data_IF_463125669010
#
_entry.id   IF_463125669010
#
_cell.length_a   1.000
_cell.length_b   1.000
_cell.length_c   1.000
_cell.angle_alpha   90.00
_cell.angle_beta   90.00
_cell.angle_gamma   90.00
#
_symmetry.space_group_name_H-M   'P 1'
#
loop_
_entity.id
_entity.type
_entity.pdbx_description
1 polymer ?
#
# COMPACT_ATOMS: atom_id res chain seq x y z
N UNK A 1 -75.16 -13.39 -41.75
CA UNK A 1 -73.77 -13.69 -42.00
C UNK A 1 -73.59 -11.80 -42.04
N UNK A 2 -72.93 -11.60 -40.83
CA UNK A 2 -71.76 -11.12 -40.87
C UNK A 2 -70.52 -10.91 -41.71
N UNK A 3 -69.90 -9.43 -41.54
CA UNK A 3 -69.35 -9.04 -40.54
C UNK A 3 -68.51 -7.83 -41.27
N UNK A 4 -68.42 -6.68 -40.68
CA UNK A 4 -67.41 -5.37 -40.23
C UNK A 4 -65.90 -5.17 -41.36
N UNK A 5 -65.81 -4.26 -41.76
CA UNK A 5 -64.59 -3.63 -41.73
C UNK A 5 -64.82 -1.99 -41.51
N UNK A 6 -64.59 -1.64 -40.59
CA UNK A 6 -63.71 -0.08 -39.95
C UNK A 6 -62.50 -0.30 -40.05
N UNK A 7 -61.61 0.04 -40.85
CA UNK A 7 -60.31 0.12 -40.67
C UNK A 7 -59.53 1.02 -39.95
N UNK A 8 -59.52 0.73 -38.76
CA UNK A 8 -58.95 1.56 -37.46
C UNK A 8 -57.83 2.04 -37.55
N UNK A 9 -56.97 2.43 -38.14
CA UNK A 9 -55.40 2.39 -37.82
C UNK A 9 -54.84 2.51 -36.59
N UNK A 10 -54.29 1.32 -35.74
CA UNK A 10 -53.81 1.46 -34.72
C UNK A 10 -52.37 1.38 -35.43
N UNK A 11 -51.69 2.76 -35.19
CA UNK A 11 -50.76 2.78 -34.46
C UNK A 11 -50.28 1.93 -33.32
N UNK A 12 -49.94 1.05 -34.10
CA UNK A 12 -48.64 0.07 -32.64
C UNK A 12 -47.52 1.29 -32.29
N UNK A 13 -47.79 1.85 -31.49
CA UNK A 13 -47.11 2.49 -30.22
C UNK A 13 -46.13 1.58 -29.97
N UNK A 14 -44.80 1.24 -30.77
CA UNK A 14 -44.54 -0.17 -30.04
C UNK A 14 -44.00 0.44 -28.48
N UNK A 15 -44.12 0.08 -27.51
CA UNK A 15 -43.45 -0.06 -25.89
C UNK A 15 -42.24 0.25 -26.16
N UNK A 16 -41.35 0.02 -26.97
CA UNK A 16 -39.78 0.86 -26.58
C UNK A 16 -39.75 1.07 -24.70
N UNK A 17 -39.88 0.50 -24.15
CA UNK A 17 -39.82 0.54 -22.34
C UNK A 17 -38.90 1.43 -22.34
N UNK A 18 -38.84 2.73 -22.71
CA UNK A 18 -38.31 3.64 -22.41
C UNK A 18 -37.14 3.82 -21.10
N UNK A 19 -36.30 3.55 -20.44
CA UNK A 19 -36.13 3.44 -18.62
C UNK A 19 -36.33 5.02 -18.30
N UNK A 20 -37.59 5.11 -17.30
CA UNK A 20 -37.44 5.83 -16.90
C UNK A 20 -36.68 6.28 -15.90
N UNK A 21 -36.08 7.49 -16.06
CA UNK A 21 -35.01 7.92 -15.29
C UNK A 21 -35.36 8.33 -13.76
N UNK A 22 -34.77 8.25 -12.65
CA UNK A 22 -35.48 8.28 -11.13
C UNK A 22 -35.30 9.76 -11.02
N UNK A 23 -36.83 10.44 -10.80
CA UNK A 23 -37.02 11.86 -10.96
C UNK A 23 -35.59 12.22 -10.25
N UNK A 24 -35.20 11.99 -8.90
CA UNK A 24 -34.58 12.72 -8.65
C UNK A 24 -32.66 12.43 -9.10
N UNK A 25 -32.77 11.83 -10.31
CA UNK A 25 -31.40 11.87 -10.80
C UNK A 25 -31.14 12.22 -12.22
N UNK A 26 -29.85 12.41 -12.83
CA UNK A 26 -29.46 12.73 -14.31
C UNK A 26 -29.00 11.22 -14.69
N UNK A 27 -29.98 11.31 -15.78
CA UNK A 27 -29.52 9.87 -16.80
C UNK A 27 -28.18 10.49 -17.61
N UNK A 28 -27.26 10.08 -17.97
CA UNK A 28 -26.20 9.56 -18.65
C UNK A 28 -26.88 9.20 -20.33
N UNK A 29 -27.59 8.40 -19.97
CA UNK A 29 -27.65 6.97 -21.05
C UNK A 29 -29.43 6.27 -19.86
N UNK A 30 -30.08 5.68 -21.08
CA UNK A 30 -30.58 5.03 -20.66
C UNK A 30 -30.40 3.54 -19.40
N UNK A 31 -29.08 3.62 -19.08
CA UNK A 31 -28.54 2.34 -18.58
C UNK A 31 -27.98 2.89 -17.12
N UNK A 32 -27.94 4.44 -17.10
CA UNK A 32 -26.91 4.69 -16.17
C UNK A 32 -27.90 6.08 -15.62
N UNK A 33 -28.11 5.95 -13.81
CA UNK A 33 -28.70 6.98 -13.05
C UNK A 33 -27.42 7.29 -12.51
N UNK A 34 -27.39 8.96 -12.78
CA UNK A 34 -26.60 9.81 -11.43
C UNK A 34 -27.36 10.42 -10.58
N UNK A 35 -27.16 10.35 -9.67
CA UNK A 35 -28.01 10.86 -7.83
C UNK A 35 -26.64 11.40 -7.48
N UNK A 36 -25.67 11.56 -7.61
CA UNK A 36 -24.65 11.84 -7.05
C UNK A 36 -24.71 13.66 -6.15
N UNK A 37 -24.21 13.34 -5.18
CA UNK A 37 -24.35 15.41 -4.42
C UNK A 37 -25.27 15.76 -4.65
N UNK A 38 -26.88 15.04 -4.30
CA UNK A 38 -27.55 15.81 -4.61
C UNK A 38 -27.92 15.82 -2.71
N UNK A 39 -27.45 16.25 -2.12
CA UNK A 39 -27.75 15.95 -0.57
C UNK A 39 -29.02 14.97 -0.38
N UNK A 40 -28.62 13.82 -0.72
CA UNK A 40 -30.16 13.10 -0.06
C UNK A 40 -29.98 12.38 0.85
N UNK A 41 -31.39 12.74 2.08
CA UNK A 41 -30.95 11.97 3.20
C UNK A 41 -31.41 11.02 3.13
N UNK A 42 -32.77 10.88 2.17
CA UNK A 42 -33.50 9.39 2.54
C UNK A 42 -33.94 9.08 1.20
N UNK A 43 -33.98 7.18 1.09
CA UNK A 43 -34.94 6.90 -0.40
C UNK A 43 -36.37 6.54 -0.31
N UNK A 44 -37.05 6.99 -1.08
CA UNK A 44 -38.65 5.92 -0.63
C UNK A 44 -38.52 4.60 -1.39
N UNK A 45 -38.99 3.99 -0.93
CA UNK A 45 -39.46 2.28 -1.23
C UNK A 45 -39.62 1.94 -2.61
N UNK A 46 -40.57 2.97 -3.17
CA UNK A 46 -40.33 2.87 -4.68
C UNK A 46 -39.79 3.93 -5.64
N UNK A 47 -38.35 4.47 -5.39
CA UNK A 47 -37.77 5.60 -5.88
C UNK A 47 -37.04 5.50 -7.53
N UNK A 48 -36.87 3.86 -7.71
CA UNK A 48 -36.57 3.03 -8.47
C UNK A 48 -37.75 2.31 -9.33
N UNK A 49 -39.40 2.06 -9.16
CA UNK A 49 -39.86 1.49 -9.39
C UNK A 49 -40.20 1.30 -10.92
N UNK A 50 -39.89 2.03 -11.77
CA UNK A 50 -39.48 2.39 -13.26
C UNK A 50 -38.36 2.36 -14.11
N UNK A 51 -37.35 1.75 -13.42
CA UNK A 51 -36.23 2.06 -13.81
C UNK A 51 -35.49 0.49 -14.00
N UNK A 52 -35.81 -0.40 -14.03
CA UNK A 52 -35.37 -1.80 -14.29
C UNK A 52 -34.01 -2.52 -15.48
N UNK A 53 -34.38 -1.42 -15.98
CA UNK A 53 -33.56 -1.61 -17.39
C UNK A 53 -31.83 -1.06 -16.77
N UNK A 54 -31.51 -0.37 -15.35
CA UNK A 54 -30.34 -0.12 -15.25
C UNK A 54 -29.12 -0.64 -15.48
N UNK A 55 -28.14 -0.29 -15.47
CA UNK A 55 -26.90 -1.27 -15.40
C UNK A 55 -26.03 -0.37 -14.17
N UNK A 56 -25.97 0.89 -14.37
CA UNK A 56 -25.11 1.77 -13.51
C UNK A 56 -26.31 2.88 -12.52
N UNK A 57 -25.97 2.51 -11.32
CA UNK A 57 -26.64 3.48 -10.44
C UNK A 57 -25.48 4.21 -9.34
N UNK A 58 -25.79 5.69 -9.25
CA UNK A 58 -24.81 6.64 -8.88
C UNK A 58 -25.27 6.78 -7.57
N UNK A 59 -25.39 6.97 -6.30
CA UNK A 59 -25.56 7.45 -5.15
C UNK A 59 -24.87 7.96 -4.20
N UNK A 60 -23.33 8.08 -4.35
CA UNK A 60 -22.34 8.43 -4.02
C UNK A 60 -22.27 10.07 -3.74
N UNK A 61 -21.85 10.17 -2.86
CA UNK A 61 -21.85 11.79 -2.04
C UNK A 61 -23.38 11.93 -1.92
N UNK A 62 -23.66 11.36 -0.78
CA UNK A 62 -24.79 11.82 -0.28
C UNK A 62 -25.15 11.66 1.28
N UNK A 63 -26.27 12.30 1.92
CA UNK A 63 -26.38 11.94 3.66
C UNK A 63 -27.38 10.43 3.45
N UNK A 64 -27.26 9.77 2.70
CA UNK A 64 -28.32 8.44 3.36
C UNK A 64 -27.49 7.74 4.41
N UNK A 65 -28.23 7.85 5.26
CA UNK A 65 -28.33 7.32 6.57
C UNK A 65 -28.62 5.43 6.84
N UNK A 66 -30.00 5.36 6.38
CA UNK A 66 -30.27 3.91 6.28
C UNK A 66 -31.24 4.04 4.92
N UNK A 67 -31.05 2.44 4.49
CA UNK A 67 -31.61 1.84 3.26
C UNK A 67 -33.16 1.26 3.57
N UNK A 68 -34.55 1.30 3.08
CA UNK A 68 -35.17 0.26 2.97
C UNK A 68 -35.04 -1.18 2.26
N UNK A 69 -35.07 -1.97 2.96
CA UNK A 69 -34.97 -3.38 2.37
C UNK A 69 -35.41 -3.85 0.91
N UNK A 70 -36.28 -3.31 0.32
CA UNK A 70 -36.28 -3.66 -0.67
C UNK A 70 -36.32 -2.04 -2.23
N UNK A 71 -35.64 -1.13 -1.63
CA UNK A 71 -35.19 -0.10 -2.25
C UNK A 71 -34.48 -0.67 -3.69
N UNK A 72 -33.64 -1.12 -3.79
CA UNK A 72 -33.52 -2.32 -5.28
C UNK A 72 -33.88 -2.91 -5.45
N UNK A 73 -34.83 -3.18 -5.20
CA UNK A 73 -35.90 -5.03 -5.64
C UNK A 73 -35.49 -5.16 -7.32
N UNK A 74 -36.31 -3.97 -7.50
CA UNK A 74 -36.79 -3.66 -9.23
C UNK A 74 -35.37 -3.66 -10.31
N UNK A 75 -33.90 -3.68 -9.70
CA UNK A 75 -32.67 -3.35 -9.96
C UNK A 75 -32.38 -4.79 -11.01
N UNK A 76 -32.95 -5.43 -11.25
CA UNK A 76 -32.62 -6.68 -11.70
C UNK A 76 -31.19 -7.10 -12.52
N UNK A 77 -31.00 -5.93 -13.26
CA UNK A 77 -29.99 -5.90 -14.59
C UNK A 77 -28.87 -5.14 -13.76
N UNK A 78 -28.96 -4.77 -12.59
CA UNK A 78 -27.88 -3.85 -11.83
C UNK A 78 -26.43 -4.41 -12.23
N UNK A 79 -25.35 -3.57 -12.68
CA UNK A 79 -24.35 -4.29 -12.67
C UNK A 79 -22.94 -3.42 -11.99
N UNK A 80 -23.49 -2.34 -11.61
CA UNK A 80 -22.73 -1.41 -10.58
C UNK A 80 -23.86 -0.55 -9.65
N UNK A 81 -23.18 -0.47 -8.51
CA UNK A 81 -23.87 0.11 -7.61
C UNK A 81 -23.01 1.05 -6.56
N UNK A 82 -23.09 2.07 -6.55
CA UNK A 82 -22.28 3.15 -5.94
C UNK A 82 -23.37 3.76 -4.94
N UNK A 83 -22.48 3.57 -3.68
CA UNK A 83 -23.36 4.09 -2.36
C UNK A 83 -22.01 4.41 -1.34
N UNK A 84 -21.09 4.54 -1.97
CA UNK A 84 -20.05 5.65 -0.91
C UNK A 84 -20.30 6.57 -0.31
N UNK A 85 -19.58 7.60 0.12
CA UNK A 85 -19.67 8.76 0.62
C UNK A 85 -20.54 8.98 1.21
N UNK A 86 -21.62 7.91 2.46
CA UNK A 86 -22.82 8.86 2.66
C UNK A 86 -22.79 8.11 3.84
N UNK A 87 -23.53 8.15 4.65
CA UNK A 87 -23.63 8.23 6.59
C UNK A 87 -24.12 6.65 6.56
N UNK A 88 -24.03 5.36 5.67
CA UNK A 88 -24.64 4.41 6.47
C UNK A 88 -24.53 3.75 7.74
N UNK A 89 -25.28 3.09 8.45
CA UNK A 89 -24.83 3.36 9.87
C UNK A 89 -24.94 0.91 9.79
N UNK A 90 -26.12 0.71 8.79
CA UNK A 90 -26.37 -0.52 8.92
C UNK A 90 -27.02 -0.83 7.57
N UNK A 91 -26.94 -2.10 7.33
CA UNK A 91 -28.00 -2.31 5.45
C UNK A 91 -28.46 -3.83 6.30
N UNK A 92 -30.12 -3.74 5.65
CA UNK A 92 -31.20 -4.70 5.59
C UNK A 92 -30.66 -5.79 5.03
N UNK A 93 -30.57 -7.19 5.80
CA UNK A 93 -30.78 -8.14 4.91
C UNK A 93 -30.60 -8.45 3.53
N UNK A 94 -32.01 -8.26 3.26
CA UNK A 94 -32.29 -8.20 1.88
C UNK A 94 -32.12 -6.76 1.25
N UNK A 95 -31.32 -6.24 1.41
CA UNK A 95 -30.89 -5.21 0.87
C UNK A 95 -30.59 -5.06 -0.90
N UNK A 96 -29.85 -6.40 -0.94
CA UNK A 96 -29.38 -6.67 -2.34
C UNK A 96 -29.62 -7.99 -3.14
N UNK A 97 -30.97 -8.69 -2.61
CA UNK A 97 -31.08 -9.63 -3.01
C UNK A 97 -31.64 -9.85 -4.28
N UNK A 98 -32.05 -9.08 -5.01
CA UNK A 98 -32.20 -9.18 -6.28
C UNK A 98 -31.45 -8.98 -7.47
N UNK A 99 -30.41 -8.17 -6.74
CA UNK A 99 -29.29 -7.59 -7.91
C UNK A 99 -28.15 -8.84 -8.17
N UNK A 100 -28.57 -9.68 -8.95
CA UNK A 100 -27.92 -11.14 -9.07
C UNK A 100 -26.77 -10.84 -10.20
N UNK A 101 -26.88 -10.05 -10.54
CA UNK A 101 -26.06 -9.17 -12.30
C UNK A 101 -24.88 -8.18 -11.82
N UNK A 102 -24.94 -7.95 -10.48
CA UNK A 102 -24.08 -6.88 -9.70
C UNK A 102 -22.24 -7.33 -9.71
N UNK A 103 -21.86 -6.52 -10.06
CA UNK A 103 -20.41 -6.87 -10.28
C UNK A 103 -19.56 -5.92 -9.44
N UNK A 104 -19.80 -4.90 -9.42
CA UNK A 104 -19.36 -3.69 -8.78
C UNK A 104 -19.95 -3.25 -7.51
N UNK A 105 -19.47 -2.93 -6.18
CA UNK A 105 -20.47 -2.41 -5.32
C UNK A 105 -19.43 -1.99 -4.24
N UNK A 106 -19.58 -0.30 -4.41
CA UNK A 106 -19.27 0.27 -3.47
C UNK A 106 -20.20 0.58 -1.97
N UNK A 107 -19.35 0.44 -1.21
CA UNK A 107 -20.19 0.78 0.11
C UNK A 107 -18.82 1.53 1.43
N UNK A 108 -17.83 1.94 0.89
CA UNK A 108 -16.27 2.65 1.30
C UNK A 108 -17.02 3.78 1.88
N UNK A 109 -16.62 4.30 2.95
CA UNK A 109 -16.62 5.61 3.41
C UNK A 109 -17.95 6.06 3.93
N UNK A 110 -18.76 5.26 4.94
CA UNK A 110 -19.70 5.45 5.20
C UNK A 110 -19.55 5.08 6.57
N UNK A 111 -20.53 4.43 7.81
CA UNK A 111 -20.31 4.23 8.78
C UNK A 111 -20.65 3.12 9.52
N UNK A 112 -20.52 1.96 9.00
CA UNK A 112 -21.14 0.74 9.26
C UNK A 112 -20.29 -0.06 10.32
N UNK A 113 -20.67 -0.19 10.93
CA UNK A 113 -20.25 -0.97 12.56
C UNK A 113 -20.33 -2.87 11.92
N UNK A 114 -21.38 -3.27 11.60
CA UNK A 114 -21.63 -4.32 11.32
C UNK A 114 -22.37 -4.98 9.62
N UNK A 115 -22.17 -5.90 9.39
CA UNK A 115 -22.95 -6.65 8.08
C UNK A 115 -23.70 -7.57 8.78
N UNK A 116 -25.09 -7.97 7.98
CA UNK A 116 -25.32 -9.09 8.32
C UNK A 116 -24.92 -10.26 7.58
N UNK A 117 -24.94 -11.75 7.89
CA UNK A 117 -24.26 -12.72 7.25
C UNK A 117 -24.66 -12.91 6.10
N UNK A 118 -25.85 -12.66 5.72
CA UNK A 118 -26.10 -13.08 4.18
C UNK A 118 -26.45 -11.41 3.43
N UNK A 119 -25.91 -10.67 3.80
CA UNK A 119 -26.22 -9.71 2.97
C UNK A 119 -25.78 -9.43 1.18
N UNK A 120 -24.78 -10.35 0.87
CA UNK A 120 -24.27 -10.22 0.07
C UNK A 120 -24.93 -11.77 -0.78
N UNK A 121 -25.20 -12.88 -0.06
CA UNK A 121 -25.53 -14.29 -0.59
C UNK A 121 -25.74 -14.23 -2.16
N UNK A 122 -26.49 -13.40 -2.77
CA UNK A 122 -26.99 -13.50 -4.23
C UNK A 122 -25.97 -12.55 -4.76
N UNK A 123 -25.08 -12.16 -4.36
CA UNK A 123 -24.04 -11.37 -5.41
C UNK A 123 -23.09 -12.34 -5.64
N UNK A 124 -23.30 -13.13 -6.52
CA UNK A 124 -22.48 -14.33 -7.22
C UNK A 124 -21.74 -13.95 -8.16
N UNK A 125 -21.71 -12.88 -8.95
CA UNK A 125 -21.13 -12.23 -10.04
C UNK A 125 -20.32 -10.98 -9.48
N UNK A 126 -20.45 -10.88 -8.34
CA UNK A 126 -19.63 -9.56 -7.55
C UNK A 126 -18.19 -9.96 -8.05
N UNK A 127 -17.01 -8.89 -8.60
CA UNK A 127 -16.17 -8.86 -8.73
C UNK A 127 -15.25 -7.76 -7.33
N UNK A 128 -16.06 -6.58 -7.60
CA UNK A 128 -15.60 -5.55 -6.50
C UNK A 128 -16.21 -5.37 -5.78
N UNK A 129 -15.27 -5.44 -4.45
CA UNK A 129 -16.07 -4.89 -3.20
C UNK A 129 -15.13 -4.06 -2.34
N UNK A 130 -15.64 -2.98 -2.39
CA UNK A 130 -15.11 -2.02 -1.22
C UNK A 130 -16.07 -1.58 0.14
N UNK A 131 -15.03 -2.02 0.95
CA UNK A 131 -15.66 -2.07 2.65
C UNK A 131 -14.62 -0.67 3.52
N UNK A 132 -13.78 -0.07 2.29
CA UNK A 132 -12.71 0.68 3.39
C UNK A 132 -13.45 1.74 3.67
N UNK A 133 -12.60 2.68 4.93
CA UNK A 133 -13.25 3.36 5.83
C UNK A 133 -14.34 3.29 6.44
N UNK A 134 -14.60 2.30 6.55
CA UNK A 134 -16.02 2.25 7.67
C UNK A 134 -15.62 1.89 9.25
N UNK A 135 -16.20 1.44 10.06
CA UNK A 135 -15.96 1.00 11.17
C UNK A 135 -16.66 -0.40 11.67
N UNK A 136 -16.31 -1.53 10.88
CA UNK A 136 -16.36 -2.71 10.88
C UNK A 136 -15.94 -3.33 11.77
N UNK A 137 -15.78 -3.92 12.66
CA UNK A 137 -15.14 -4.58 14.39
C UNK A 137 -15.16 -6.12 14.19
N UNK A 138 -16.01 -6.47 13.32
CA UNK A 138 -15.58 -7.86 13.33
C UNK A 138 -17.11 -8.33 11.69
N UNK A 139 -16.31 -9.35 10.71
CA UNK A 139 -17.70 -9.54 10.12
C UNK A 139 -18.00 -10.89 10.37
N UNK A 140 -19.01 -11.76 10.11
CA UNK A 140 -19.92 -13.10 10.02
C UNK A 140 -19.15 -13.81 9.29
N UNK A 141 -18.97 -15.36 9.84
CA UNK A 141 -17.53 -16.17 9.12
C UNK A 141 -18.16 -16.42 7.69
N UNK A 142 -19.80 -16.33 7.63
CA UNK A 142 -20.09 -16.48 6.22
C UNK A 142 -20.64 -15.22 4.86
N UNK A 143 -20.13 -14.72 5.63
CA UNK A 143 -20.05 -13.36 4.64
C UNK A 143 -19.84 -13.38 3.37
N UNK A 144 -19.00 -14.14 2.86
CA UNK A 144 -18.29 -14.62 1.79
C UNK A 144 -18.25 -15.83 0.99
N UNK A 145 -19.54 -16.42 1.66
CA UNK A 145 -19.56 -17.83 0.60
C UNK A 145 -19.88 -17.90 -0.25
N UNK A 146 -20.48 -16.48 -0.85
CA UNK A 146 -21.18 -17.11 -2.37
C UNK A 146 -20.12 -16.25 -3.48
N UNK A 147 -19.35 -15.36 -2.68
CA UNK A 147 -18.36 -14.63 -4.08
C UNK A 147 -17.27 -15.32 -4.26
N UNK A 148 -17.61 -16.37 -5.45
CA UNK A 148 -15.97 -17.14 -5.87
C UNK A 148 -15.61 -15.98 -6.93
N UNK A 149 -16.59 -15.39 -7.64
CA UNK A 149 -16.31 -14.44 -8.68
C UNK A 149 -15.19 -13.30 -8.11
N UNK A 150 -14.90 -13.13 -6.98
CA UNK A 150 -14.47 -11.68 -6.25
C UNK A 150 -12.86 -11.59 -6.38
N UNK A 151 -12.17 -10.33 -6.81
CA UNK A 151 -11.01 -10.41 -7.62
C UNK A 151 -10.58 -9.42 -6.47
N UNK A 152 -11.32 -8.47 -5.86
CA UNK A 152 -10.63 -7.07 -5.22
C UNK A 152 -11.81 -7.18 -3.83
N UNK A 153 -10.90 -6.81 -3.50
CA UNK A 153 -11.94 -6.91 -1.82
C UNK A 153 -10.92 -5.96 -0.74
N UNK A 154 -11.82 -4.63 -0.40
CA UNK A 154 -11.34 -3.64 0.12
C UNK A 154 -11.59 -4.15 1.29
N UNK A 155 -10.98 -3.83 2.86
CA UNK A 155 -11.74 -3.59 4.19
C UNK A 155 -10.43 -2.77 5.09
N UNK A 156 -9.58 -2.35 4.27
CA UNK A 156 -8.68 -1.17 5.00
C UNK A 156 -9.54 -0.16 5.66
N UNK A 157 -8.86 0.22 6.78
CA UNK A 157 -9.48 1.52 7.48
C UNK A 157 -10.61 1.16 8.62
N UNK A 158 -11.06 -0.29 8.72
CA UNK A 158 -11.99 -0.32 9.29
C UNK A 158 -11.22 -0.66 10.77
N UNK A 159 -12.07 -1.67 11.71
CA UNK A 159 -11.35 -1.55 13.34
C UNK A 159 -11.13 -3.42 13.33
N UNK A 160 -11.19 -3.79 12.54
CA UNK A 160 -10.77 -5.49 12.72
C UNK A 160 -9.79 -6.10 13.62
N UNK A 161 -10.29 -6.61 14.12
CA UNK A 161 -9.00 -7.00 15.48
C UNK A 161 -8.32 -8.43 15.56
N UNK A 162 -9.15 -9.04 14.92
CA UNK A 162 -8.78 -11.19 14.77
C UNK A 162 -9.47 -11.02 12.71
N UNK A 163 -8.59 -11.82 12.13
CA UNK A 163 -8.54 -12.25 10.83
C UNK A 163 -9.40 -14.23 11.21
N UNK A 164 -10.56 -13.97 10.28
CA UNK A 164 -11.34 -15.58 10.46
C UNK A 164 -11.06 -16.25 8.92
N UNK A 165 -10.90 -17.15 8.95
CA UNK A 165 -10.01 -17.88 7.79
C UNK A 165 -11.24 -18.39 6.83
N UNK A 166 -12.45 -18.46 7.44
CA UNK A 166 -13.66 -18.77 6.83
C UNK A 166 -14.10 -17.70 5.98
N UNK A 167 -13.70 -16.06 6.14
CA UNK A 167 -13.78 -15.31 5.02
C UNK A 167 -13.23 -15.45 3.94
N UNK A 168 -12.25 -15.76 3.81
CA UNK A 168 -11.31 -16.63 2.25
C UNK A 168 -11.58 -18.07 1.86
N UNK A 169 -12.04 -18.70 2.52
CA UNK A 169 -12.62 -19.67 2.32
C UNK A 169 -12.75 -20.05 0.60
N UNK A 170 -13.51 -19.49 0.06
CA UNK A 170 -14.19 -19.41 -1.12
C UNK A 170 -14.03 -18.43 -2.24
N UNK A 171 -13.28 -17.70 -1.68
CA UNK A 171 -12.26 -16.38 -2.83
C UNK A 171 -11.08 -16.97 -3.59
N UNK A 172 -11.20 -17.62 -4.55
CA UNK A 172 -10.13 -18.50 -5.27
C UNK A 172 -9.73 -17.60 -6.48
N UNK A 173 -10.40 -16.84 -6.57
CA UNK A 173 -10.41 -15.35 -7.75
C UNK A 173 -9.95 -14.62 -7.24
N UNK A 174 -9.43 -14.47 -6.17
CA UNK A 174 -8.90 -13.25 -5.25
C UNK A 174 -7.87 -12.59 -5.56
N UNK A 175 -7.51 -11.60 -6.23
CA UNK A 175 -6.08 -11.41 -6.55
C UNK A 175 -5.16 -10.02 -5.52
N UNK A 176 -6.74 -8.72 -5.29
CA UNK A 176 -6.45 -8.22 -4.25
C UNK A 176 -6.80 -7.59 -3.18
N UNK A 177 -6.40 -7.96 -1.92
CA UNK A 177 -6.77 -7.59 -0.36
C UNK A 177 -6.49 -6.88 0.23
N UNK A 178 -6.92 -6.00 0.66
CA UNK A 178 -6.78 -4.55 1.64
C UNK A 178 -7.04 -5.20 2.72
N UNK A 179 -6.10 -5.22 3.94
CA UNK A 179 -6.68 -5.12 5.21
C UNK A 179 -5.82 -4.30 6.35
N UNK A 180 -5.26 -3.15 5.40
CA UNK A 180 -4.33 -2.33 6.28
C UNK A 180 -4.76 -1.29 7.33
N UNK A 181 -4.51 -0.37 7.79
CA UNK A 181 -5.18 0.11 8.75
C UNK A 181 -6.58 -0.20 9.68
N UNK A 182 -5.78 -1.27 10.34
CA UNK A 182 -6.81 -2.02 11.10
C UNK A 182 -6.00 -2.32 12.40
N UNK A 183 -6.88 -3.28 13.55
CA UNK A 183 -5.98 -3.63 14.51
C UNK A 183 -5.60 -4.53 14.54
N UNK A 184 -5.17 -5.82 13.84
CA UNK A 184 -4.79 -6.99 13.46
C UNK A 184 -3.61 -7.06 14.58
N UNK A 185 -3.71 -8.20 15.13
CA UNK A 185 -2.42 -8.14 16.09
C UNK A 185 -1.68 -9.45 15.94
N UNK A 186 -2.32 -10.38 15.02
CA UNK A 186 -1.84 -11.54 14.64
C UNK A 186 -2.40 -12.27 13.22
N UNK A 187 -1.01 -13.05 12.63
CA UNK A 187 -1.77 -13.72 11.17
C UNK A 187 -1.58 -15.40 11.63
N UNK A 188 -2.22 -16.61 11.68
CA UNK A 188 -2.43 -17.46 11.97
C UNK A 188 -1.95 -18.48 10.41
N UNK A 189 -1.20 -19.52 10.73
CA UNK A 189 -1.12 -20.18 9.62
C UNK A 189 -2.59 -20.72 9.31
N UNK A 190 -2.45 -21.22 7.79
CA UNK A 190 -3.33 -21.07 6.63
C UNK A 190 -4.55 -20.23 6.62
N UNK A 191 -4.21 -18.70 7.48
CA UNK A 191 -5.47 -17.88 7.51
C UNK A 191 -5.73 -17.48 5.85
N UNK A 192 -5.00 -17.23 4.98
CA UNK A 192 -4.93 -17.16 3.38
C UNK A 192 -4.96 -18.18 2.25
N UNK A 193 -4.88 -19.48 2.95
CA UNK A 193 -4.25 -20.66 2.21
C UNK A 193 -5.38 -20.82 0.98
N UNK A 194 -6.53 -20.25 0.88
CA UNK A 194 -7.83 -20.57 -0.41
C UNK A 194 -7.67 -19.62 -1.16
N UNK A 195 -6.45 -18.68 -1.23
CA UNK A 195 -6.23 -17.07 -2.02
C UNK A 195 -5.67 -17.40 -2.56
N UNK A 196 -5.89 -18.70 -3.79
CA UNK A 196 -4.55 -19.28 -4.71
C UNK A 196 -4.25 -18.32 -5.95
N UNK A 197 -5.20 -17.09 -6.10
CA UNK A 197 -4.96 -16.24 -7.33
C UNK A 197 -4.55 -15.02 -6.76
N UNK A 198 -4.11 -14.53 -5.31
CA UNK A 198 -3.32 -13.60 -4.39
C UNK A 198 -2.66 -13.05 -5.41
N UNK A 199 -2.09 -11.78 -5.54
CA UNK A 199 -0.89 -11.30 -5.93
C UNK A 199 -0.55 -9.87 -5.08
N UNK A 200 -1.74 -9.41 -4.65
CA UNK A 200 -1.32 -8.51 -3.45
C UNK A 200 -1.99 -8.44 -2.10
N UNK A 201 -1.25 -8.64 -1.09
CA UNK A 201 -1.88 -8.45 0.48
C UNK A 201 -1.22 -7.44 1.50
N UNK A 202 -1.91 -6.42 1.53
CA UNK A 202 -1.86 -5.07 2.04
C UNK A 202 -2.15 -5.41 3.76
N UNK A 203 -1.22 -5.55 4.90
CA UNK A 203 -1.54 -5.35 6.57
C UNK A 203 -0.52 -4.87 6.98
N UNK A 204 -0.12 -3.45 6.24
CA UNK A 204 0.57 -2.56 6.86
C UNK A 204 -0.30 -1.67 7.87
N UNK A 205 -0.40 -0.77 8.81
CA UNK A 205 -0.38 0.09 9.58
C UNK A 205 -1.75 -1.06 10.14
N UNK A 206 -1.03 -2.01 10.75
CA UNK A 206 -1.80 -2.95 12.42
C UNK A 206 -0.93 -2.63 13.17
N UNK A 207 -1.37 -3.61 13.93
CA UNK A 207 -0.86 -3.89 15.40
C UNK A 207 -0.07 -5.28 15.43
N UNK A 208 0.14 -6.16 14.49
CA UNK A 208 0.84 -6.95 13.87
C UNK A 208 2.16 -7.47 15.19
N UNK A 209 2.04 -8.49 15.93
CA UNK A 209 3.29 -8.42 16.80
C UNK A 209 3.99 -10.09 16.55
N UNK A 210 3.25 -10.45 15.77
CA UNK A 210 3.87 -12.53 15.14
C UNK A 210 2.44 -12.76 13.93
N UNK A 211 3.61 -13.24 13.06
CA UNK A 211 2.86 -14.22 12.43
C UNK A 211 3.54 -15.73 12.35
N UNK A 212 2.93 -16.70 12.09
CA UNK A 212 2.83 -17.62 12.30
C UNK A 212 3.57 -18.58 11.25
N UNK A 213 4.22 -19.41 11.68
CA UNK A 213 5.47 -20.13 10.22
C UNK A 213 4.14 -21.01 9.03
N UNK A 214 5.11 -20.62 8.07
CA UNK A 214 3.95 -21.15 6.81
C UNK A 214 2.83 -20.36 6.42
N UNK A 215 2.64 -19.19 7.03
CA UNK A 215 1.70 -18.25 7.17
C UNK A 215 1.21 -18.37 5.47
N UNK A 216 2.13 -17.89 4.67
CA UNK A 216 1.86 -17.42 3.15
C UNK A 216 2.42 -18.48 2.00
N UNK A 217 2.47 -19.75 2.81
CA UNK A 217 3.15 -20.84 1.93
C UNK A 217 2.41 -21.29 0.67
N UNK A 218 0.89 -21.05 0.53
CA UNK A 218 -0.10 -21.74 0.05
C UNK A 218 -0.12 -20.31 -1.10
N UNK A 219 -0.07 -19.23 -1.35
CA UNK A 219 0.27 -17.96 -2.06
C UNK A 219 0.64 -18.31 -3.35
N UNK A 220 0.43 -19.11 -4.41
CA UNK A 220 1.53 -19.36 -5.50
C UNK A 220 1.77 -18.24 -6.26
N UNK A 221 1.01 -17.10 -6.27
CA UNK A 221 0.68 -15.64 -7.16
C UNK A 221 1.03 -14.87 -6.44
N UNK A 222 1.48 -14.86 -5.34
CA UNK A 222 1.75 -13.62 -4.32
C UNK A 222 3.13 -12.62 -4.62
N UNK A 223 2.77 -11.63 -5.08
CA UNK A 223 3.79 -11.16 -5.43
C UNK A 223 4.25 -9.82 -4.58
N UNK A 224 3.46 -8.90 -4.13
CA UNK A 224 3.66 -7.99 -3.23
C UNK A 224 2.55 -8.33 -1.38
N UNK A 225 3.91 -7.95 -1.11
CA UNK A 225 3.36 -8.28 0.70
C UNK A 225 3.82 -7.37 1.76
N UNK A 226 2.86 -5.98 2.22
CA UNK A 226 3.25 -5.25 2.27
C UNK A 226 2.95 -5.48 3.98
N UNK A 227 3.96 -5.33 4.83
CA UNK A 227 4.04 -5.63 6.52
C UNK A 227 4.13 -4.12 7.33
N UNK A 228 4.70 -3.31 6.18
CA UNK A 228 5.31 -2.08 7.32
C UNK A 228 4.46 -1.52 8.48
N UNK A 229 4.54 -0.82 9.30
CA UNK A 229 4.03 -0.14 10.28
C UNK A 229 3.15 -1.15 10.93
N UNK A 230 3.87 -2.12 11.75
CA UNK A 230 3.06 -2.78 12.67
C UNK A 230 4.12 -2.98 13.71
N UNK A 231 4.23 -3.74 14.69
CA UNK A 231 4.90 -4.27 15.86
C UNK A 231 5.67 -5.42 15.92
N UNK A 232 6.15 -5.88 14.87
CA UNK A 232 7.20 -7.11 14.46
C UNK A 232 8.34 -6.99 15.09
N UNK A 233 8.62 -7.51 16.35
CA UNK A 233 9.67 -7.83 16.86
C UNK A 233 11.11 -8.80 16.09
N UNK A 234 11.00 -9.59 15.91
CA UNK A 234 11.53 -10.90 14.98
C UNK A 234 10.75 -11.27 13.57
N UNK A 235 12.08 -11.67 12.76
CA UNK A 235 11.53 -13.01 12.27
C UNK A 235 12.18 -13.96 12.06
N UNK A 236 11.60 -15.51 12.03
CA UNK A 236 11.74 -16.66 11.75
C UNK A 236 11.78 -17.41 10.61
N UNK A 237 12.64 -17.97 11.00
CA UNK A 237 13.01 -19.42 9.89
C UNK A 237 11.48 -19.68 8.89
N UNK A 238 10.66 -19.70 9.55
CA UNK A 238 10.15 -20.67 8.78
C UNK A 238 8.46 -19.77 8.25
N UNK A 239 8.24 -18.08 8.72
CA UNK A 239 7.32 -17.49 8.15
C UNK A 239 7.33 -16.77 7.40
N UNK A 240 7.87 -17.19 5.94
CA UNK A 240 8.04 -16.49 4.39
C UNK A 240 8.44 -18.04 3.80
N UNK A 241 8.57 -19.45 4.69
CA UNK A 241 8.62 -20.71 3.76
C UNK A 241 7.80 -21.20 3.12
N UNK A 242 8.11 -21.32 1.76
CA UNK A 242 6.88 -21.70 0.66
C UNK A 242 6.59 -20.33 -0.44
N UNK A 243 6.76 -19.29 0.03
CA UNK A 243 6.62 -17.64 -0.16
C UNK A 243 7.40 -17.26 -1.87
N UNK A 244 8.04 -18.10 -2.61
CA UNK A 244 8.51 -18.31 -3.36
C UNK A 244 8.58 -17.00 -4.31
N UNK A 245 6.96 -16.71 -4.87
CA UNK A 245 6.40 -15.79 -5.35
C UNK A 245 7.35 -14.44 -5.08
N UNK A 246 7.01 -14.14 -3.93
CA UNK A 246 7.24 -12.47 -3.60
C UNK A 246 8.15 -11.96 -4.64
N UNK A 247 7.85 -10.76 -4.92
CA UNK A 247 9.18 -10.11 -5.71
C UNK A 247 9.39 -8.58 -4.72
N UNK A 248 8.55 -8.09 -4.05
CA UNK A 248 8.63 -6.86 -3.09
C UNK A 248 7.58 -7.08 -1.98
N UNK A 249 9.07 -7.11 -0.54
CA UNK A 249 8.91 -7.24 1.00
C UNK A 249 8.85 -6.03 1.57
N UNK A 250 7.62 -5.47 2.01
CA UNK A 250 8.16 -4.20 3.09
C UNK A 250 8.13 -4.70 4.31
N UNK A 251 8.99 -4.63 4.78
CA UNK A 251 8.50 -4.67 6.55
C UNK A 251 9.12 -3.55 7.74
N UNK A 252 9.41 -2.42 6.66
CA UNK A 252 10.01 -1.03 7.41
C UNK A 252 8.83 -0.75 8.76
N UNK A 253 9.15 0.25 8.97
CA UNK A 253 8.68 0.67 10.59
C UNK A 253 8.43 -0.01 11.41
N UNK A 254 9.12 -1.50 11.73
CA UNK A 254 8.55 -2.67 12.75
C UNK A 254 9.33 -2.13 14.04
N UNK A 255 9.44 -3.58 14.59
CA UNK A 255 10.04 -3.28 16.15
C UNK A 255 11.42 -4.34 15.92
N UNK A 256 12.09 -4.77 14.95
CA UNK A 256 12.65 -5.88 14.49
C UNK A 256 14.25 -5.45 15.03
N UNK A 257 14.70 -6.79 16.11
CA UNK A 257 15.87 -6.56 16.69
C UNK A 257 16.82 -7.71 16.07
N UNK A 258 15.89 -8.83 15.55
CA UNK A 258 16.72 -10.00 15.02
C UNK A 258 15.83 -10.26 14.11
N UNK A 259 16.92 -10.90 12.87
CA UNK A 259 16.13 -11.91 12.19
C UNK A 259 17.04 -13.60 11.68
N UNK A 260 16.47 -14.44 11.67
CA UNK A 260 17.08 -15.49 11.47
C UNK A 260 17.98 -15.50 10.15
N UNK A 261 18.70 -16.39 10.22
CA UNK A 261 19.57 -16.59 9.04
C UNK A 261 18.88 -17.09 7.48
N UNK A 262 18.00 -17.57 7.90
CA UNK A 262 17.06 -18.44 6.71
C UNK A 262 15.94 -18.01 6.63
N UNK A 263 15.44 -16.38 7.22
CA UNK A 263 14.25 -15.77 7.52
C UNK A 263 14.00 -15.38 5.58
N UNK A 264 14.32 -15.23 4.87
CA UNK A 264 14.16 -15.17 3.42
C UNK A 264 14.85 -16.35 2.36
N UNK A 265 15.53 -17.70 2.75
CA UNK A 265 16.20 -18.21 2.03
C UNK A 265 15.08 -19.01 0.85
N UNK A 266 13.58 -18.92 1.10
CA UNK A 266 12.28 -19.36 0.25
C UNK A 266 12.25 -17.89 -0.43
N UNK A 267 12.82 -17.00 -0.40
CA UNK A 267 12.10 -15.92 -1.06
C UNK A 267 13.24 -15.50 -2.38
N UNK A 268 13.04 -16.86 -3.01
CA UNK A 268 14.38 -16.94 -4.40
C UNK A 268 13.61 -15.78 -5.45
N UNK A 269 12.67 -15.28 -5.71
CA UNK A 269 11.83 -14.06 -6.80
C UNK A 269 12.09 -12.49 -6.37
N UNK A 270 12.71 -12.35 -5.15
CA UNK A 270 12.78 -11.36 -4.12
C UNK A 270 13.46 -10.25 -4.94
N UNK A 271 12.60 -8.82 -5.04
CA UNK A 271 13.75 -8.10 -5.77
C UNK A 271 13.85 -6.90 -5.11
N UNK A 272 12.92 -6.31 -4.19
CA UNK A 272 13.07 -5.20 -2.96
C UNK A 272 12.73 -5.77 -2.03
N UNK A 273 13.44 -5.33 -0.84
CA UNK A 273 13.53 -5.31 0.40
C UNK A 273 13.40 -4.11 1.18
N UNK A 274 12.48 -3.62 2.03
CA UNK A 274 12.46 -2.25 3.04
C UNK A 274 12.56 -3.32 4.17
N UNK A 275 13.51 -2.84 4.90
CA UNK A 275 13.86 -2.88 6.73
C UNK A 275 14.25 -1.45 7.59
N UNK A 276 14.09 -0.35 6.92
CA UNK A 276 14.29 0.63 7.23
C UNK A 276 13.38 0.96 8.38
N UNK A 277 13.88 1.97 9.02
CA UNK A 277 12.93 2.13 10.44
C UNK A 277 12.60 0.94 11.34
N UNK A 278 14.00 0.26 11.53
CA UNK A 278 13.91 -0.61 12.54
C UNK A 278 14.57 -0.94 13.72
N UNK A 279 14.77 -1.79 14.25
CA UNK A 279 15.88 -1.87 15.67
C UNK A 279 17.00 -2.49 15.51
N UNK A 280 17.01 -3.11 13.87
CA UNK A 280 18.49 -4.12 13.54
C UNK A 280 19.71 -3.56 13.99
N UNK A 281 20.80 -4.82 14.96
CA UNK A 281 21.93 -3.89 15.27
C UNK A 281 22.83 -4.68 14.36
N UNK A 282 22.85 -6.17 14.00
CA UNK A 282 23.51 -6.98 12.90
C UNK A 282 22.66 -7.84 12.33
N UNK A 283 23.45 -8.00 10.87
CA UNK A 283 22.46 -8.70 10.06
C UNK A 283 23.68 -9.76 9.74
N UNK A 284 22.76 -11.63 10.03
CA UNK A 284 23.39 -12.69 9.51
C UNK A 284 24.01 -12.72 8.01
N UNK A 285 25.37 -13.25 8.18
CA UNK A 285 26.24 -13.46 6.85
C UNK A 285 25.47 -14.24 5.72
N UNK A 286 24.78 -14.77 6.27
CA UNK A 286 23.70 -15.92 5.03
C UNK A 286 22.12 -15.64 5.01
N UNK A 287 21.69 -14.06 5.48
CA UNK A 287 20.46 -14.26 5.52
C UNK A 287 20.08 -13.75 4.33
N UNK A 288 20.96 -12.99 2.80
CA UNK A 288 20.41 -13.21 1.79
C UNK A 288 21.35 -13.79 0.41
N UNK A 289 21.68 -15.31 1.20
CA UNK A 289 22.06 -16.44 0.40
C UNK A 289 22.14 -16.46 -1.03
N UNK A 290 20.27 -16.52 -0.76
CA UNK A 290 19.56 -16.83 -2.21
C UNK A 290 18.55 -16.02 -3.19
N UNK A 291 19.19 -14.25 -2.70
CA UNK A 291 18.59 -13.11 -3.02
C UNK A 291 19.48 -12.63 -4.19
N UNK A 292 19.74 -13.31 -5.60
CA UNK A 292 20.44 -13.13 -6.32
C UNK A 292 19.76 -11.71 -7.47
N UNK A 293 18.40 -12.09 -7.47
CA UNK A 293 17.56 -11.07 -7.78
C UNK A 293 17.44 -9.49 -7.58
N UNK A 294 17.60 -9.77 -5.94
CA UNK A 294 17.65 -8.54 -5.42
C UNK A 294 18.44 -7.21 -6.41
N UNK A 295 17.09 -6.10 -6.31
CA UNK A 295 17.76 -4.90 -6.94
C UNK A 295 17.33 -3.31 -6.07
N UNK A 296 16.65 -3.69 -4.94
CA UNK A 296 16.72 -3.22 -3.95
C UNK A 296 16.61 -3.45 -2.73
N UNK A 297 17.66 -2.77 -1.45
CA UNK A 297 18.00 -3.46 -0.42
C UNK A 297 17.98 -1.68 0.58
N UNK A 298 16.56 -1.38 0.93
CA UNK A 298 16.28 -0.23 2.08
C UNK A 298 16.81 -1.09 3.51
N UNK A 299 18.09 -0.35 4.49
CA UNK A 299 17.95 -0.29 5.72
C UNK A 299 18.46 0.56 6.70
N UNK A 300 18.13 1.77 6.32
CA UNK A 300 18.32 3.11 6.74
C UNK A 300 17.21 3.39 7.81
N UNK A 301 17.81 3.94 9.07
CA UNK A 301 17.09 3.88 10.22
C UNK A 301 17.25 3.12 11.11
N UNK A 302 18.51 2.25 11.06
CA UNK A 302 18.21 0.81 11.91
C UNK A 302 19.17 1.64 12.73
N UNK A 303 19.95 0.03 13.73
CA UNK A 303 21.14 0.54 14.28
C UNK A 303 22.35 -0.37 14.13
N UNK A 304 22.44 -0.80 12.83
CA UNK A 304 23.14 -1.54 12.34
C UNK A 304 24.87 -0.74 12.74
N UNK A 305 25.83 -1.67 13.54
CA UNK A 305 27.22 -1.28 13.97
C UNK A 305 28.13 -1.41 12.82
N UNK A 306 27.87 -2.35 11.73
CA UNK A 306 28.52 -3.07 10.74
C UNK A 306 28.23 -3.65 9.98
N UNK A 307 28.18 -4.09 8.31
CA UNK A 307 27.75 -4.96 7.18
C UNK A 307 28.66 -5.36 6.82
N UNK A 308 28.39 -7.10 7.00
CA UNK A 308 29.60 -8.00 6.73
C UNK A 308 29.31 -8.15 5.44
N UNK A 309 30.62 -8.45 4.59
CA UNK A 309 30.75 -8.31 3.01
C UNK A 309 30.34 -10.10 2.55
N UNK A 310 29.67 -10.66 3.52
CA UNK A 310 29.39 -12.52 2.84
C UNK A 310 28.06 -12.01 2.95
N UNK A 311 27.18 -11.24 3.76
CA UNK A 311 26.17 -10.78 3.20
C UNK A 311 25.27 -10.04 2.06
N UNK A 312 26.50 -9.34 1.33
CA UNK A 312 26.40 -8.50 0.24
C UNK A 312 26.85 -9.34 -1.13
N UNK A 313 28.18 -10.43 -1.09
CA UNK A 313 28.55 -10.85 -2.33
C UNK A 313 27.13 -11.63 -3.27
N UNK A 314 26.19 -11.76 -2.60
CA UNK A 314 25.20 -12.60 -3.56
C UNK A 314 24.20 -11.72 -3.96
N UNK A 315 24.46 -10.39 -3.89
CA UNK A 315 23.88 -9.46 -4.19
C UNK A 315 24.49 -8.56 -5.72
N UNK A 316 23.72 -9.24 -6.74
CA UNK A 316 24.64 -9.30 -7.99
C UNK A 316 24.22 -8.24 -8.99
N UNK A 317 22.80 -8.13 -8.64
CA UNK A 317 21.61 -7.45 -9.50
C UNK A 317 21.43 -6.25 -8.36
N UNK A 318 22.12 -5.76 -7.49
CA UNK A 318 21.61 -4.64 -6.53
C UNK A 318 21.81 -3.54 -6.97
N UNK A 319 20.99 -2.38 -7.19
CA UNK A 319 20.96 -1.02 -7.96
C UNK A 319 20.52 0.05 -6.80
N UNK A 320 19.91 -0.17 -5.85
CA UNK A 320 19.77 0.85 -4.74
C UNK A 320 19.81 0.00 -3.35
N UNK A 321 20.75 0.12 -2.56
CA UNK A 321 21.46 0.50 -1.37
C UNK A 321 21.66 1.12 -0.49
N UNK A 322 20.73 1.20 0.83
CA UNK A 322 20.79 2.50 1.63
C UNK A 322 21.17 2.32 2.99
N UNK A 323 22.14 2.78 3.42
CA UNK A 323 22.45 2.84 5.21
C UNK A 323 22.04 3.89 6.16
N UNK A 324 21.68 4.75 5.44
CA UNK A 324 21.72 6.12 6.12
C UNK A 324 20.88 5.97 7.21
N UNK A 325 21.78 6.89 8.40
CA UNK A 325 20.91 7.04 9.53
C UNK A 325 21.75 5.71 10.36
N UNK A 326 22.68 4.69 10.27
CA UNK A 326 22.77 3.19 10.84
C UNK A 326 24.34 4.12 11.75
N UNK A 327 24.60 3.76 12.96
CA UNK A 327 25.81 3.60 13.88
C UNK A 327 26.51 3.27 13.45
N UNK A 328 27.42 3.36 12.17
CA UNK A 328 28.10 2.57 11.60
C UNK A 328 29.42 2.44 12.31
N UNK A 329 30.48 1.68 12.75
CA UNK A 329 31.90 1.58 13.22
C UNK A 329 32.20 1.43 11.55
N UNK A 330 32.84 2.53 11.49
CA UNK A 330 33.85 2.90 10.56
C UNK A 330 35.70 2.03 10.73
N UNK A 331 35.62 0.74 10.70
CA UNK A 331 36.91 0.20 11.52
C UNK A 331 37.15 -0.94 9.98
N UNK A 332 38.06 -1.64 10.29
CA UNK A 332 38.79 -2.61 9.62
C UNK A 332 37.68 -3.95 9.27
N UNK A 333 36.63 -3.95 10.45
CA UNK A 333 35.58 -5.04 10.05
C UNK A 333 34.54 -4.41 8.82
N UNK A 334 34.32 -3.32 8.68
CA UNK A 334 33.45 -2.49 7.45
C UNK A 334 34.25 -2.19 6.14
N UNK A 335 35.20 -2.41 5.98
CA UNK A 335 36.47 -2.21 4.83
C UNK A 335 36.16 -2.88 4.07
N UNK A 336 35.72 -4.24 3.90
CA UNK A 336 35.36 -5.02 3.22
C UNK A 336 34.29 -4.94 1.99
N UNK A 337 32.91 -4.78 2.92
CA UNK A 337 31.68 -4.54 2.85
C UNK A 337 31.82 -3.17 1.85
N UNK A 338 32.96 -1.83 2.51
CA UNK A 338 32.97 -0.53 1.81
C UNK A 338 33.78 -0.54 0.02
N UNK A 339 34.68 -1.73 -0.04
CA UNK A 339 35.26 -1.22 -1.02
C UNK A 339 34.58 -2.28 -2.06
N UNK A 340 33.58 -2.83 -1.57
CA UNK A 340 32.37 -4.43 -2.50
C UNK A 340 31.32 -3.13 -3.21
N UNK A 341 30.74 -1.53 -2.42
CA UNK A 341 29.43 -1.46 -2.48
C UNK A 341 30.58 -0.08 -3.58
N UNK A 342 31.56 0.45 -3.14
CA UNK A 342 32.36 1.21 -3.91
C UNK A 342 32.60 1.06 -5.51
N UNK A 343 33.41 -0.20 -5.19
CA UNK A 343 33.68 -0.63 -6.82
C UNK A 343 32.29 -0.82 -7.40
N UNK A 344 30.76 -0.73 -7.09
CA UNK A 344 29.82 -1.19 -7.70
C UNK A 344 29.35 0.30 -7.99
N UNK A 345 29.96 1.35 -7.67
CA UNK A 345 29.51 2.45 -8.24
C UNK A 345 28.14 3.08 -7.13
N UNK A 346 27.79 2.10 -5.72
CA UNK A 346 26.87 1.99 -5.62
C UNK A 346 27.10 3.21 -4.39
N UNK A 347 25.81 4.20 -3.65
CA UNK A 347 26.19 5.42 -2.76
C UNK A 347 25.13 4.32 -1.72
N UNK A 348 25.72 4.08 -0.39
CA UNK A 348 24.29 3.82 0.42
C UNK A 348 24.30 5.31 1.54
N UNK A 349 24.72 6.52 1.29
CA UNK A 349 24.72 7.39 1.68
C UNK A 349 24.94 7.28 3.35
N UNK A 350 26.05 6.40 3.93
CA UNK A 350 26.51 6.19 5.26
C UNK A 350 27.41 7.12 5.29
N UNK A 351 27.30 6.71 7.07
CA UNK A 351 28.14 7.95 7.71
C UNK A 351 29.10 7.20 9.03
N UNK A 352 29.95 7.39 9.38
CA UNK A 352 30.73 7.13 10.83
C UNK A 352 30.15 7.25 12.32
N UNK A 353 30.08 6.76 13.00
CA UNK A 353 30.19 7.26 14.15
C UNK A 353 31.57 7.41 14.67
N UNK A 354 32.10 8.55 15.06
CA UNK A 354 33.33 8.18 15.83
C UNK A 354 32.80 7.94 17.33
N UNK A 355 34.00 7.22 18.26
CA UNK A 355 33.69 6.98 19.68
C UNK A 355 34.02 8.12 20.21
N UNK A 356 34.48 9.46 20.13
CA UNK A 356 34.57 10.87 20.53
C UNK A 356 33.73 12.10 19.61
N UNK A 357 33.20 13.15 20.21
CA UNK A 357 32.67 13.82 19.87
C UNK A 357 33.05 14.13 18.26
N UNK A 358 32.33 13.63 17.42
CA UNK A 358 31.61 14.37 16.45
C UNK A 358 30.82 13.92 15.34
N UNK A 359 30.05 14.30 14.83
CA UNK A 359 28.61 14.60 14.33
C UNK A 359 29.19 13.85 12.76
N UNK A 360 28.57 12.86 12.06
CA UNK A 360 28.24 12.27 10.93
C UNK A 360 29.43 12.98 9.77
N UNK A 361 30.77 11.96 10.02
CA UNK A 361 31.80 12.14 8.82
C UNK A 361 31.36 10.84 8.02
N UNK A 362 31.44 11.30 6.80
CA UNK A 362 31.69 10.52 5.19
C UNK A 362 32.37 9.17 5.45
N UNK A 363 31.83 8.06 5.42
CA UNK A 363 32.30 6.35 5.36
C UNK A 363 33.32 6.96 4.34
N UNK A 364 33.43 7.48 3.23
CA UNK A 364 34.73 7.19 2.21
C UNK A 364 35.89 8.34 2.91
N UNK A 365 35.59 9.25 3.54
CA UNK A 365 36.44 10.19 4.03
C UNK A 365 37.33 9.11 5.47
N UNK A 366 36.74 8.89 6.20
CA UNK A 366 37.00 8.18 7.47
C UNK A 366 38.07 6.45 7.02
N UNK A 367 37.26 6.04 5.81
CA UNK A 367 38.09 4.28 5.61
C UNK A 367 39.11 4.98 4.58
N UNK A 368 39.00 5.74 3.86
CA UNK A 368 40.47 6.08 2.95
C UNK A 368 41.69 5.95 3.58
N UNK A 369 41.73 6.57 4.80
CA UNK A 369 42.83 7.14 5.82
C UNK A 369 42.51 5.78 6.71
N UNK A 370 42.58 4.47 6.43
CA UNK A 370 42.27 3.59 7.89
C UNK A 370 43.31 2.68 6.53
N UNK A 371 44.54 2.28 7.79
CA UNK A 371 45.63 0.94 7.68
C UNK A 371 44.98 -0.32 8.37
N UNK A 372 44.72 -1.35 7.50
CA UNK A 372 44.24 -2.32 8.33
C UNK A 372 44.98 -3.61 7.95
N UNK A 373 46.08 -4.40 9.23
CA UNK A 373 46.17 -5.24 8.72
C UNK A 373 46.19 -6.35 8.82
N UNK A 374 46.62 -7.46 8.36
CA UNK A 374 46.23 -9.12 7.79
C UNK A 374 45.49 -9.37 9.34
N UNK A 375 45.24 -8.81 10.19
CA UNK A 375 44.32 -9.47 11.46
C UNK A 375 42.63 -8.49 11.33
N UNK A 376 43.06 -8.09 10.72
CA UNK A 376 41.72 -7.01 10.83
C UNK A 376 41.70 -5.96 12.15
N UNK A 377 43.14 -5.64 13.01
CA UNK A 377 43.21 -4.84 13.71
C UNK A 377 43.66 -3.80 13.62
N UNK A 378 42.72 -2.27 13.23
CA UNK A 378 43.42 -1.24 12.55
C UNK A 378 43.69 -0.34 13.89
N UNK A 379 45.12 0.30 13.64
CA UNK A 379 45.14 1.79 14.13
C UNK A 379 45.11 2.79 12.99
N UNK A 380 44.21 3.79 13.57
CA UNK A 380 44.12 5.15 12.93
C UNK A 380 45.02 5.59 13.19
N UNK A 381 46.22 5.99 11.96
CA UNK A 381 47.59 6.86 12.38
C UNK A 381 46.94 8.37 12.43
N UNK A 382 47.11 8.88 13.55
CA UNK A 382 47.10 10.27 13.31
C UNK A 382 47.62 10.78 12.51
N UNK A 383 47.23 11.52 11.86
CA UNK A 383 47.57 13.04 10.47
C UNK A 383 48.69 13.02 11.11
N UNK A 384 50.34 13.22 10.67
CA UNK A 384 50.93 13.75 10.57
C UNK A 384 51.18 14.96 9.53
N UNK A 385 50.71 16.04 10.44
CA UNK A 385 50.85 17.64 10.96
C UNK A 385 52.29 17.79 11.15
N UNK A 386 53.42 17.82 10.32
CA UNK A 386 55.06 18.66 10.57
C UNK A 386 55.04 19.26 9.13
N UNK A 387 53.79 20.74 9.47
CA UNK A 387 54.88 21.52 8.37
C UNK A 387 54.50 22.51 9.51
N UNK A 388 55.64 23.32 9.89
CA UNK A 388 56.34 24.24 10.64
C UNK A 388 55.87 25.66 9.76
N UNK A 389 55.00 26.52 10.28
CA UNK A 389 53.95 27.87 9.44
C UNK A 389 54.97 28.75 10.66
N UNK A 390 56.22 29.26 10.16
CA UNK A 390 56.25 30.43 10.88
C UNK A 390 55.20 31.23 10.39
N UNK A 391 55.34 32.41 11.15
CA UNK A 391 54.40 33.28 11.46
C UNK A 391 55.06 34.13 10.17
N UNK A 392 53.77 34.79 8.93
CA UNK A 392 53.64 35.71 8.18
C UNK A 392 52.63 36.18 8.23
N UNK A 393 52.49 37.92 8.42
CA UNK A 393 51.85 39.31 8.60
C UNK A 393 51.03 39.09 7.72
N UNK A 394 49.68 39.33 7.95
CA UNK A 394 48.90 40.89 6.71
C UNK A 394 48.47 40.29 5.55
N UNK A 395 47.01 39.90 5.00
CA UNK A 395 46.21 41.09 4.46
C UNK A 395 45.16 40.51 4.04
N UNK A 396 43.94 40.52 4.09
CA UNK A 396 42.85 40.73 2.74
C UNK A 396 41.41 40.77 3.30
N UNK A 397 41.04 41.20 4.12
CA UNK A 397 39.71 41.24 4.68
C UNK A 397 39.07 42.06 3.86
N UNK A 398 39.00 42.36 2.40
CA UNK A 398 37.99 43.16 1.45
C UNK A 398 37.43 42.00 0.60
N UNK A 399 37.74 41.21 0.32
CA UNK A 399 37.04 40.09 -0.74
C UNK A 399 36.30 39.03 0.54
N UNK A 400 35.81 38.56 1.26
CA UNK A 400 35.30 38.03 2.11
C UNK A 400 33.82 38.76 2.29
N UNK A 401 33.29 39.97 2.53
CA UNK A 401 32.15 40.68 2.28
C UNK A 401 31.74 40.81 1.35
N UNK A 402 32.43 40.93 0.55
CA UNK A 402 31.61 40.81 -1.48
C UNK A 402 31.01 39.37 -1.33
N UNK A 403 32.06 38.11 -1.43
CA UNK A 403 32.20 36.88 -1.37
C UNK A 403 30.61 36.46 -0.66
N UNK A 404 30.33 36.79 1.02
CA UNK A 404 29.34 36.64 1.62
C UNK A 404 27.69 37.37 1.10
N UNK A 405 28.00 38.53 0.62
CA UNK A 405 26.69 39.19 -0.16
C UNK A 405 26.43 38.26 -1.24
N UNK A 406 27.40 37.74 -2.26
CA UNK A 406 26.87 36.89 -3.35
C UNK A 406 26.35 35.81 -2.46
N UNK A 407 26.69 35.09 -1.81
CA UNK A 407 25.99 33.94 -1.12
C UNK A 407 25.15 34.56 -0.67
N UNK A 408 24.46 35.61 0.15
CA UNK A 408 23.24 35.19 0.80
C UNK A 408 22.57 35.96 0.09
N UNK A 409 22.92 36.88 -1.53
CA UNK A 409 21.47 37.15 -2.79
C UNK A 409 21.61 35.81 -3.13
N UNK A 410 22.55 34.83 -3.52
CA UNK A 410 21.75 33.45 -3.77
C UNK A 410 21.02 32.71 -3.37
N UNK A 411 21.55 32.41 -1.70
CA UNK A 411 20.34 31.98 -0.94
C UNK A 411 19.37 32.50 -0.75
N UNK A 412 18.86 33.76 -1.12
CA UNK A 412 17.37 34.90 -0.95
C UNK A 412 16.96 33.89 -2.35
N UNK A 413 17.50 33.76 -3.31
CA UNK A 413 16.84 33.86 -4.59
C UNK A 413 16.30 32.50 -4.92
N UNK A 414 17.20 31.25 -4.49
CA UNK A 414 17.14 29.76 -3.76
C UNK A 414 15.73 29.99 -3.28
N UNK A 415 16.07 30.39 -1.62
CA UNK A 415 14.27 30.14 -0.98
C UNK A 415 13.20 30.97 -1.58
N UNK A 416 13.71 32.31 -2.25
CA UNK A 416 12.24 32.46 -2.87
C UNK A 416 11.86 31.69 -4.51
N UNK A 417 12.79 31.36 -4.84
CA UNK A 417 12.36 30.14 -5.57
C UNK A 417 11.70 28.45 -5.25
N UNK A 418 12.20 28.39 -4.42
CA UNK A 418 11.68 27.29 -3.05
C UNK A 418 10.71 27.40 -2.90
N UNK A 419 10.03 28.64 -2.32
CA UNK A 419 8.92 29.07 -1.62
C UNK A 419 7.67 29.11 -2.74
N UNK A 420 7.95 29.92 -4.06
CA UNK A 420 7.19 29.96 -5.34
C UNK A 420 6.85 28.83 -6.01
N UNK A 421 7.67 27.74 -5.52
CA UNK A 421 7.70 26.58 -6.38
C UNK A 421 6.29 25.45 -5.31
N UNK A 422 6.83 25.73 -3.80
CA UNK A 422 5.69 25.51 -3.03
C UNK A 422 4.58 25.67 -3.43
N UNK A 423 4.37 27.22 -3.29
CA UNK A 423 3.26 27.91 -4.05
C UNK A 423 2.58 27.22 -4.82
N UNK A 424 3.10 26.93 -5.91
CA UNK A 424 2.84 26.31 -7.40
C UNK A 424 2.13 25.37 -7.10
N UNK A 425 3.60 24.38 -6.53
CA UNK A 425 2.96 22.90 -6.36
C UNK A 425 2.48 22.61 -5.05
N UNK A 426 1.71 23.46 -4.24
CA UNK A 426 0.16 23.38 -3.53
C UNK A 426 -1.26 23.12 -4.30
N UNK A 427 -0.57 24.36 -5.20
CA UNK A 427 -1.79 24.73 -6.27
C UNK A 427 -1.69 23.10 -7.22
N UNK A 428 -0.84 22.90 -7.67
CA UNK A 428 -1.07 21.70 -8.08
C UNK A 428 -1.59 20.31 -7.90
N UNK A 429 -1.10 20.29 -6.32
CA UNK A 429 -1.61 18.73 -5.36
C UNK A 429 -3.17 19.24 -5.11
N UNK A 430 -3.63 20.49 -4.95
CA UNK A 430 -5.51 20.34 -5.06
C UNK A 430 -6.14 20.64 -6.46
N UNK A 431 -5.31 20.39 -7.57
CA UNK A 431 -5.73 20.10 -8.75
C UNK A 431 -5.97 18.67 -9.25
N UNK A 432 -4.58 17.91 -8.52
CA UNK A 432 -4.42 16.28 -9.23
C UNK A 432 -5.10 15.70 -8.04
N UNK A 433 -5.72 15.37 -7.18
CA UNK A 433 -6.62 15.02 -6.19
C UNK A 433 -7.89 15.09 -6.87
N UNK A 434 -8.16 15.33 -7.77
CA UNK A 434 -9.60 15.69 -8.76
C UNK A 434 -9.73 14.90 -10.41
N UNK A 435 -9.98 14.27 -10.60
CA UNK A 435 -10.41 13.56 -12.15
C UNK A 435 -9.67 12.64 -12.77
N UNK A 436 -10.25 11.92 -13.80
CA UNK A 436 -10.65 10.43 -13.38
C UNK A 436 -10.16 9.39 -14.37
N UNK A 437 -10.80 8.25 -13.88
CA UNK A 437 -10.69 6.94 -14.20
C UNK A 437 -11.78 6.99 -15.61
N UNK A 438 -11.30 7.23 -16.75
CA UNK A 438 -12.58 7.07 -18.01
C UNK A 438 -11.72 6.97 -19.29
N UNK A 439 -12.38 6.09 -20.31
CA UNK A 439 -11.70 5.53 -21.44
C UNK A 439 -10.02 4.33 -21.55
N UNK A 440 -10.94 3.50 -21.90
CA UNK A 440 -10.14 2.83 -22.82
C UNK A 440 -11.37 1.88 -23.25
N UNK A 441 -12.38 2.37 -24.82
CA UNK A 441 -12.84 1.16 -25.71
C UNK A 441 -12.43 2.04 -26.75
N UNK A 442 -11.71 1.08 -27.50
CA UNK A 442 -12.09 0.37 -28.73
C UNK A 442 -11.79 -0.80 -29.02
#
# INVERSE_FOLDING_TARGET
MARWAWLLLIVCLSPTATALCPLMCQCSSNYTAVCSSLNLTSLSSGAFQFSSNLLVLRLERNFLSSLSANVFSTLTNLKRLDLDENTLKDLPESLFTSLHELQILYLNDNSLTTLPGNVFRTLENLVILWLHNNKIESLPSEIFDSQKNLQTLSLMKNALRKLDKEWFKHLGSLEFLALSNNQLVSIEEDTFSALVSLRNLSLHHNQIISIQDHAFSKLPKLEILWLYDNRLSEITDNIFNGATPIKSLSLHNNQLKKMSSKAFESLTSLEQIYLDGNLLTSLDSKLLQSQNKLRMLELQDNKLTSVNIELLKPLVSLRTFNLSGNPLLCDCTLWDAWLWWSARALNPLATCQLPEISIGVSIRQQLQNLVCNSERTGRVQPAVSQTRVQAESSCGVRNLTVGCLIILIIISAIMIGSFIYIIGHRKHRVQEMLLPLESNSI
#
